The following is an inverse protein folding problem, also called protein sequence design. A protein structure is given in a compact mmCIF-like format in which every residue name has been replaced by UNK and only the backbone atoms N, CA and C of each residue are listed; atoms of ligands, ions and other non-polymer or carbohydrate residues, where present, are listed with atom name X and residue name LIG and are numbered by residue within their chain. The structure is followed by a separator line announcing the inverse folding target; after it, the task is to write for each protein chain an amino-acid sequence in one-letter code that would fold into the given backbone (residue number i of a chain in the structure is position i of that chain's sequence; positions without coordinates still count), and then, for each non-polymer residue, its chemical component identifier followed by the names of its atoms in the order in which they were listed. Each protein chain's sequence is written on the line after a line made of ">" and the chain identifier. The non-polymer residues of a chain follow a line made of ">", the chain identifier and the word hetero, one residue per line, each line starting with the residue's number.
data_IF_834321496057
#
_entry.id   IF_834321496057
#
_cell.length_a   1.000
_cell.length_b   1.000
_cell.length_c   1.000
_cell.angle_alpha   90.00
_cell.angle_beta   90.00
_cell.angle_gamma   90.00
#
_symmetry.space_group_name_H-M   'P 1'
#
loop_
_entity.id
_entity.type
_entity.pdbx_description
1 polymer ?
#
# COMPACT_ATOMS: atom_id res chain seq x y z
N UNK A 1 5.57 -17.67 -21.04
CA UNK A 1 4.48 -17.48 -20.88
C UNK A 1 3.73 -18.86 -20.42
N UNK A 2 3.69 -18.95 -19.17
CA UNK A 2 2.98 -19.72 -18.49
C UNK A 2 1.34 -19.61 -19.06
N UNK A 3 0.38 -20.27 -19.68
CA UNK A 3 -0.69 -19.99 -20.18
C UNK A 3 -1.80 -20.27 -18.60
N UNK A 4 -1.79 -19.23 -18.06
CA UNK A 4 -2.84 -19.50 -16.33
C UNK A 4 -4.46 -19.29 -16.97
N UNK A 5 -4.58 -20.99 -17.28
CA UNK A 5 -6.02 -21.27 -17.14
C UNK A 5 -6.68 -20.73 -16.18
N UNK A 6 -7.40 -19.56 -16.22
CA UNK A 6 -8.45 -19.25 -15.24
C UNK A 6 -9.32 -20.38 -15.20
N UNK A 7 -9.54 -20.12 -14.14
CA UNK A 7 -10.71 -21.69 -13.60
C UNK A 7 -12.12 -21.25 -14.12
N UNK A 8 -13.11 -21.94 -14.61
CA UNK A 8 -14.10 -22.29 -15.36
C UNK A 8 -15.23 -21.47 -14.77
N UNK A 9 -14.99 -20.79 -13.42
CA UNK A 9 -15.69 -19.65 -12.48
C UNK A 9 -15.21 -18.31 -11.76
N UNK A 10 -15.20 -17.46 -12.63
CA UNK A 10 -13.76 -16.52 -12.29
C UNK A 10 -14.91 -15.52 -12.23
N UNK A 11 -15.07 -14.58 -11.48
CA UNK A 11 -13.66 -14.03 -10.31
C UNK A 11 -14.06 -15.38 -8.93
N UNK A 12 -12.96 -15.77 -8.18
CA UNK A 12 -13.62 -16.79 -7.56
C UNK A 12 -14.35 -16.85 -6.40
N UNK A 13 -15.01 -17.42 -6.06
CA UNK A 13 -16.34 -18.12 -4.72
C UNK A 13 -16.51 -16.89 -3.71
N UNK A 14 -16.96 -15.85 -3.48
CA UNK A 14 -16.92 -14.89 -2.48
C UNK A 14 -15.67 -13.78 -2.79
N UNK A 15 -15.10 -13.55 -3.64
CA UNK A 15 -14.78 -12.54 -4.43
C UNK A 15 -15.42 -11.20 -4.43
N UNK A 16 -14.90 -10.05 -3.63
CA UNK A 16 -16.19 -9.14 -3.55
C UNK A 16 -16.51 -8.04 -4.63
N UNK A 17 -17.30 -7.26 -4.87
CA UNK A 17 -17.20 -6.70 -6.42
C UNK A 17 -16.48 -5.51 -6.25
N UNK A 18 -15.96 -5.15 -7.54
CA UNK A 18 -15.50 -4.14 -7.92
C UNK A 18 -16.10 -2.84 -7.73
N UNK A 19 -16.12 -2.42 -6.90
CA UNK A 19 -17.01 -1.41 -6.40
C UNK A 19 -16.20 -0.90 -4.42
N UNK A 20 -16.46 0.23 -4.58
CA UNK A 20 -16.20 1.05 -2.85
C UNK A 20 -17.22 -0.28 -2.05
N UNK A 21 -16.82 -0.45 -0.97
CA UNK A 21 -17.85 -0.89 -0.35
C UNK A 21 -17.88 -0.25 0.96
N UNK A 22 -19.17 -0.69 1.68
CA UNK A 22 -19.43 -0.03 3.07
C UNK A 22 -18.58 -0.37 4.40
N UNK A 23 -18.04 0.37 4.87
CA UNK A 23 -16.81 -0.35 6.13
C UNK A 23 -16.82 0.54 7.09
N UNK A 24 -18.53 0.45 7.97
CA UNK A 24 -19.08 0.75 9.06
C UNK A 24 -17.81 0.86 10.20
N UNK A 25 -17.19 -0.20 10.50
CA UNK A 25 -15.90 -0.21 11.46
C UNK A 25 -14.32 -1.22 11.06
N UNK A 26 -13.64 -1.06 11.51
CA UNK A 26 -12.40 -1.30 11.77
C UNK A 26 -12.54 -3.01 11.56
N UNK A 27 -13.43 -4.07 12.20
CA UNK A 27 -13.85 -5.32 11.47
C UNK A 27 -14.39 -5.06 10.15
N UNK A 28 -15.39 -4.76 9.59
CA UNK A 28 -16.09 -4.85 8.41
C UNK A 28 -14.54 -5.16 7.26
N UNK A 29 -13.87 -3.15 7.51
CA UNK A 29 -12.57 -3.35 6.84
C UNK A 29 -11.84 -4.77 6.76
N UNK A 30 -10.95 -5.11 8.07
CA UNK A 30 -10.35 -6.35 7.52
C UNK A 30 -11.26 -7.62 6.96
N UNK A 31 -12.05 -7.86 7.14
CA UNK A 31 -13.05 -8.61 6.33
C UNK A 31 -12.68 -8.32 4.90
N UNK A 32 -13.17 -7.37 4.54
CA UNK A 32 -13.29 -7.02 3.25
C UNK A 32 -11.91 -7.55 2.80
N UNK A 33 -10.57 -7.22 3.33
CA UNK A 33 -9.39 -7.33 3.19
C UNK A 33 -8.79 -8.32 2.80
N UNK A 34 -9.33 -8.92 4.03
CA UNK A 34 -8.70 -10.50 3.83
C UNK A 34 -10.02 -11.32 2.68
N UNK A 35 -10.98 -11.08 2.08
CA UNK A 35 -11.75 -11.80 1.30
C UNK A 35 -10.94 -10.71 0.19
N UNK A 36 -10.61 -9.68 -0.02
CA UNK A 36 -9.83 -9.28 -1.55
C UNK A 36 -8.44 -10.11 -1.82
N UNK A 37 -7.97 -10.26 -0.26
CA UNK A 37 -6.81 -10.96 -0.03
C UNK A 37 -6.54 -12.24 -0.83
N UNK A 38 -7.90 -13.18 -0.57
CA UNK A 38 -8.27 -14.06 -0.96
C UNK A 38 -8.31 -14.39 -2.29
N UNK A 39 -9.64 -13.72 -2.85
CA UNK A 39 -9.56 -13.69 -4.45
C UNK A 39 -8.24 -13.11 -5.24
N UNK A 40 -7.42 -12.66 -4.77
CA UNK A 40 -6.25 -11.84 -5.12
C UNK A 40 -4.88 -12.94 -5.39
N UNK A 41 -5.26 -13.96 -4.16
CA UNK A 41 -3.78 -15.35 -3.94
C UNK A 41 -4.85 -16.11 -4.72
N UNK A 42 -6.15 -16.19 -5.51
CA UNK A 42 -6.25 -17.23 -6.40
C UNK A 42 -5.81 -16.87 -7.50
N UNK A 43 -5.77 -15.79 -7.77
CA UNK A 43 -5.09 -15.43 -9.06
C UNK A 43 -3.37 -15.79 -9.31
N UNK A 44 -2.68 -15.67 -8.28
CA UNK A 44 -1.41 -15.20 -8.10
C UNK A 44 -1.15 -17.27 -7.52
N UNK A 45 -2.18 -17.94 -7.77
CA UNK A 45 -1.52 -19.57 -6.70
C UNK A 45 -0.86 -19.90 -7.74
N UNK A 46 0.68 -20.54 -6.59
CA UNK A 46 1.45 -21.44 -7.07
C UNK A 46 2.68 -20.46 -8.08
N UNK A 47 2.31 -18.84 -7.51
CA UNK A 47 3.40 -17.66 -8.43
C UNK A 47 4.00 -17.42 -6.85
N UNK A 48 5.18 -17.10 -7.34
CA UNK A 48 6.24 -16.45 -5.59
C UNK A 48 5.84 -15.32 -5.59
N UNK A 49 4.63 -14.55 -6.17
CA UNK A 49 4.39 -13.21 -5.62
C UNK A 49 3.02 -13.35 -4.73
N UNK A 50 2.36 -15.03 -4.69
CA UNK A 50 1.18 -15.32 -4.48
C UNK A 50 1.12 -14.17 -2.77
N UNK A 51 0.01 -13.55 -2.99
CA UNK A 51 -0.29 -12.75 -1.50
C UNK A 51 -0.52 -14.16 -0.53
N UNK A 52 0.62 -13.72 0.85
CA UNK A 52 0.46 -14.66 1.96
C UNK A 52 0.31 -14.11 3.52
N UNK A 53 -0.68 -14.74 3.92
CA UNK A 53 -0.83 -14.01 4.98
C UNK A 53 0.54 -14.13 6.50
N UNK A 54 0.71 -12.95 6.77
CA UNK A 54 1.97 -13.59 7.58
C UNK A 54 1.33 -12.01 8.80
N UNK A 55 0.41 -12.27 9.53
CA UNK A 55 0.01 -11.45 10.68
C UNK A 55 1.48 -11.51 11.87
N UNK A 56 1.47 -10.12 12.23
CA UNK A 56 2.79 -9.35 13.28
C UNK A 56 2.20 -9.68 14.87
N UNK A 57 3.05 -10.54 15.45
CA UNK A 57 3.32 -9.81 16.72
C UNK A 57 2.90 -8.75 17.85
N UNK A 58 2.25 -8.19 18.54
CA UNK A 58 2.63 -7.38 19.58
C UNK A 58 4.03 -6.77 19.23
N UNK A 59 4.95 -7.31 19.92
CA UNK A 59 6.20 -7.09 20.51
C UNK A 59 6.96 -6.74 19.20
N UNK A 60 6.90 -7.18 18.25
CA UNK A 60 7.54 -6.97 16.77
C UNK A 60 7.28 -5.14 16.49
N UNK A 61 5.59 -5.02 16.96
CA UNK A 61 5.00 -3.99 16.29
C UNK A 61 5.74 -3.01 17.46
N UNK A 62 5.80 -3.25 18.59
CA UNK A 62 6.13 -2.35 19.75
C UNK A 62 7.74 -2.08 19.09
N UNK A 63 8.58 -3.15 18.54
CA UNK A 63 9.82 -2.83 18.59
C UNK A 63 10.15 -1.96 17.27
N UNK A 64 9.05 -1.90 16.47
CA UNK A 64 9.14 -1.36 15.43
C UNK A 64 9.07 0.11 15.85
N UNK A 65 7.93 0.46 16.74
CA UNK A 65 7.82 1.71 16.90
C UNK A 65 8.24 2.61 17.53
N UNK A 66 9.12 1.56 18.71
CA UNK A 66 10.54 1.93 19.42
C UNK A 66 11.35 2.33 18.40
N UNK A 67 11.65 1.96 17.27
CA UNK A 67 13.01 2.27 16.12
C UNK A 67 12.47 3.51 15.57
N UNK A 68 11.39 3.91 14.84
CA UNK A 68 10.81 4.51 14.48
C UNK A 68 10.75 6.22 15.01
N UNK A 69 10.99 5.59 16.46
CA UNK A 69 10.51 7.10 17.24
C UNK A 69 8.80 7.66 17.72
N UNK A 70 7.93 7.28 16.84
CA UNK A 70 6.24 7.14 16.60
C UNK A 70 5.77 5.64 16.60
N UNK A 71 4.66 5.86 16.82
CA UNK A 71 3.53 4.91 16.49
C UNK A 71 3.41 5.07 15.37
N UNK A 72 2.86 3.63 15.21
CA UNK A 72 2.36 3.39 13.49
C UNK A 72 0.72 4.05 13.18
N UNK A 73 0.15 4.22 11.91
CA UNK A 73 -1.35 4.79 12.59
C UNK A 73 -2.25 3.02 12.52
N UNK A 74 -3.03 3.77 13.39
CA UNK A 74 -3.84 2.54 13.97
C UNK A 74 -4.22 1.58 12.80
N UNK A 75 -4.50 1.83 11.32
CA UNK A 75 -4.95 1.26 10.83
C UNK A 75 -4.21 0.52 9.86
N UNK A 76 -2.73 0.91 10.01
CA UNK A 76 -1.59 -0.08 9.38
C UNK A 76 -1.00 -0.92 10.26
N UNK A 77 -1.19 -0.19 11.53
CA UNK A 77 -0.98 -1.19 12.82
C UNK A 77 -1.98 -2.25 13.02
N UNK A 78 -3.08 -2.28 12.93
CA UNK A 78 -4.47 -3.51 12.64
C UNK A 78 -3.62 -4.38 11.42
N UNK A 79 -3.34 -3.68 10.15
CA UNK A 79 -3.25 -4.52 9.10
C UNK A 79 -2.29 -5.48 9.36
N UNK A 80 -1.01 -4.90 9.41
CA UNK A 80 -0.01 -6.24 9.95
C UNK A 80 -0.06 -6.51 10.94
N UNK A 81 -0.90 -6.56 11.98
CA UNK A 81 -1.15 -7.24 13.19
C UNK A 81 -2.27 -8.55 12.69
N UNK A 82 -3.14 -8.64 12.34
CA UNK A 82 -3.94 -9.20 11.72
C UNK A 82 -4.31 -9.82 9.90
N UNK A 83 -3.28 -9.32 9.59
CA UNK A 83 -3.07 -10.18 7.80
C UNK A 83 -1.75 -9.88 7.84
N UNK A 84 -1.45 -9.02 7.83
CA UNK A 84 0.45 -8.70 7.50
C UNK A 84 0.69 -9.38 5.87
N UNK A 85 -0.06 -9.34 5.25
CA UNK A 85 0.12 -9.57 3.52
C UNK A 85 1.06 -8.58 3.31
N UNK A 86 1.85 -8.45 2.15
CA UNK A 86 3.18 -7.72 1.72
C UNK A 86 3.16 -7.92 0.01
N UNK A 87 2.92 -8.64 -0.27
CA UNK A 87 2.40 -8.92 -1.94
C UNK A 87 1.20 -8.84 -2.26
N UNK A 88 0.94 -7.30 -2.68
CA UNK A 88 -0.70 -7.07 -3.46
C UNK A 88 -0.32 -6.57 -4.44
N UNK A 89 -1.15 -5.81 -5.09
CA UNK A 89 -0.90 -4.68 -6.47
C UNK A 89 0.48 -3.89 -6.22
N UNK A 90 0.31 -3.81 -5.09
CA UNK A 90 1.69 -2.89 -4.95
C UNK A 90 2.59 -3.34 -3.09
N UNK A 91 3.56 -3.31 -3.13
CA UNK A 91 4.17 -4.24 -1.95
C UNK A 91 4.37 -3.24 -0.96
N UNK A 92 3.87 -3.83 0.03
CA UNK A 92 3.84 -3.57 1.46
C UNK A 92 5.60 -3.42 2.02
N UNK A 93 6.04 -2.50 2.67
CA UNK A 93 6.71 -3.03 3.63
C UNK A 93 7.14 -3.99 4.54
N UNK A 94 7.76 -4.65 5.28
CA UNK A 94 7.72 -5.68 6.23
C UNK A 94 8.03 -4.79 7.88
N UNK A 95 6.89 -5.15 8.86
CA UNK A 95 7.31 -4.70 10.10
C UNK A 95 8.62 -4.87 10.54
N UNK A 96 9.16 -6.49 10.63
CA UNK A 96 10.75 -6.84 10.47
C UNK A 96 11.65 -6.24 9.81
N UNK A 97 13.13 -6.10 10.46
CA UNK A 97 14.25 -5.67 9.60
C UNK A 97 14.26 -6.26 8.20
N UNK A 98 14.52 -5.95 7.58
CA UNK A 98 15.05 -6.62 5.99
C UNK A 98 15.89 -5.54 4.70
N UNK A 99 15.57 -5.96 3.54
CA UNK A 99 15.62 -5.41 2.34
C UNK A 99 14.27 -4.59 2.45
N UNK A 100 13.70 -4.89 2.57
CA UNK A 100 11.65 -3.80 2.21
C UNK A 100 11.23 -4.12 3.64
N UNK A 101 11.36 -2.53 4.68
CA UNK A 101 10.77 -2.72 5.90
C UNK A 101 10.23 -1.30 6.28
N UNK A 102 9.40 -1.34 7.10
CA UNK A 102 9.36 0.12 7.49
C UNK A 102 10.11 0.56 7.72
N UNK A 103 10.28 2.27 7.48
CA UNK A 103 11.89 3.09 8.28
C UNK A 103 11.55 4.55 7.62
N UNK A 104 12.40 5.18 8.36
CA UNK A 104 12.28 6.54 7.83
C UNK A 104 12.59 6.59 6.35
N UNK A 105 11.80 7.78 5.58
CA UNK A 105 12.36 7.97 4.31
C UNK A 105 13.96 8.10 3.71
N UNK A 106 14.14 9.06 4.71
CA UNK A 106 16.00 9.12 4.24
C UNK A 106 16.91 7.96 4.65
N UNK A 107 16.50 6.75 5.06
CA UNK A 107 16.87 5.30 5.28
C UNK A 107 16.52 4.68 4.05
N UNK A 108 15.34 4.61 3.91
CA UNK A 108 14.53 3.85 3.26
C UNK A 108 15.28 3.95 1.15
N UNK A 109 15.32 5.18 1.05
CA UNK A 109 16.20 6.38 0.20
C UNK A 109 17.05 7.00 0.26
N UNK A 110 18.09 6.74 0.55
CA UNK A 110 19.66 7.50 1.01
C UNK A 110 19.80 8.60 -0.11
N UNK A 111 19.79 7.88 -1.18
CA UNK A 111 19.73 9.37 -2.64
C UNK A 111 19.10 10.23 -2.56
N UNK A 112 17.94 10.42 -1.77
CA UNK A 112 17.27 11.94 -1.28
C UNK A 112 18.29 12.80 -1.16
N UNK A 113 19.74 12.73 -0.80
CA UNK A 113 19.89 14.57 -0.54
C UNK A 113 20.85 14.83 -2.03
N UNK A 114 20.76 13.80 -3.02
CA UNK A 114 20.89 14.34 -4.41
C UNK A 114 19.63 15.19 -5.08
N UNK A 115 18.63 15.00 -4.30
CA UNK A 115 17.52 15.80 -5.25
C UNK A 115 17.90 17.04 -4.69
N UNK A 116 17.57 17.69 -6.29
CA UNK A 116 17.47 19.49 -5.79
C UNK A 116 16.51 20.08 -4.76
N UNK A 117 16.70 21.04 -3.91
CA UNK A 117 16.10 21.78 -2.93
C UNK A 117 14.72 22.46 -3.60
N UNK A 118 14.80 22.63 -5.04
CA UNK A 118 13.79 23.07 -5.30
C UNK A 118 12.71 22.66 -5.24
N UNK A 119 12.67 21.06 -5.04
CA UNK A 119 11.84 20.24 -6.03
C UNK A 119 11.32 18.71 -4.32
N UNK A 120 12.23 18.86 -3.40
CA UNK A 120 12.45 18.48 -2.21
C UNK A 120 12.17 19.28 -1.10
N UNK A 121 10.79 19.22 -0.13
CA UNK A 121 10.92 19.74 1.18
C UNK A 121 11.57 18.83 2.12
N UNK A 122 13.31 19.27 2.22
CA UNK A 122 14.05 18.09 3.44
C UNK A 122 13.36 18.14 4.71
N UNK A 123 13.17 19.57 5.24
CA UNK A 123 11.90 19.02 6.65
C UNK A 123 10.99 18.04 6.87
N UNK A 124 10.07 18.41 5.76
CA UNK A 124 8.82 17.60 5.23
C UNK A 124 9.67 16.08 5.36
N UNK A 125 10.78 15.47 4.66
CA UNK A 125 10.95 14.50 4.56
C UNK A 125 11.76 13.73 5.90
N UNK A 126 11.85 14.30 6.46
CA UNK A 126 12.19 14.35 7.83
C UNK A 126 11.43 13.53 8.65
N UNK A 127 10.08 13.92 8.51
CA UNK A 127 9.03 13.52 9.13
C UNK A 127 8.47 12.30 8.31
N UNK A 128 9.01 11.82 7.64
CA UNK A 128 8.07 10.62 6.29
C UNK A 128 8.64 9.32 6.70
N UNK A 129 8.09 8.51 6.88
CA UNK A 129 8.33 6.90 7.13
C UNK A 129 7.59 6.47 6.08
N UNK A 130 8.63 5.65 5.80
CA UNK A 130 8.47 4.66 4.17
C UNK A 130 7.42 3.50 4.71
N UNK A 131 6.55 3.12 4.17
CA UNK A 131 5.82 1.88 4.41
C UNK A 131 5.27 0.75 2.99
N UNK A 132 4.95 1.31 1.76
CA UNK A 132 4.97 1.04 0.74
C UNK A 132 5.99 1.39 -0.56
N UNK A 133 6.37 0.34 -1.13
CA UNK A 133 6.80 0.41 -2.30
C UNK A 133 6.57 -0.08 -3.84
N UNK A 134 6.78 1.43 -4.49
CA UNK A 134 5.84 1.67 -5.98
C UNK A 134 6.54 0.63 -7.04
N UNK A 135 6.13 -0.64 -6.85
CA UNK A 135 6.54 -1.28 -7.93
C UNK A 135 8.36 -1.62 -8.22
N UNK A 136 8.69 -1.32 -7.22
CA UNK A 136 9.87 -1.22 -7.09
C UNK A 136 10.98 -0.54 -7.67
N UNK A 137 10.74 0.57 -8.30
CA UNK A 137 11.03 1.45 -9.06
C UNK A 137 11.68 2.59 -8.22
N UNK A 138 11.81 2.42 -7.10
CA UNK A 138 12.52 3.54 -6.00
C UNK A 138 11.54 4.56 -5.68
N UNK A 139 10.38 4.47 -6.24
CA UNK A 139 8.91 5.30 -5.75
C UNK A 139 8.43 4.73 -4.22
N UNK A 140 8.11 5.74 -3.08
CA UNK A 140 7.81 5.40 -1.76
C UNK A 140 6.65 5.65 -1.43
N UNK A 141 5.50 5.16 -0.96
CA UNK A 141 4.55 5.58 0.26
C UNK A 141 4.78 5.79 1.46
N UNK A 142 4.91 6.61 2.18
CA UNK A 142 5.41 6.88 3.67
C UNK A 142 4.09 7.67 4.03
N UNK A 143 3.95 7.47 5.25
CA UNK A 143 3.29 8.44 6.49
C UNK A 143 3.69 9.07 7.12
N UNK A 144 3.61 10.32 7.32
CA UNK A 144 3.95 11.51 8.14
C UNK A 144 3.85 10.91 9.44
N UNK A 145 4.71 11.40 10.38
CA UNK A 145 4.57 10.12 11.57
C UNK A 145 3.84 11.05 12.85
N UNK A 146 3.71 12.44 12.47
CA UNK A 146 2.79 13.03 13.55
C UNK A 146 0.84 12.91 13.12
N UNK A 147 1.28 13.37 11.78
CA UNK A 147 -0.37 13.79 10.94
C UNK A 147 -0.81 11.64 10.11
N UNK A 148 -0.11 11.01 10.38
CA UNK A 148 -0.58 10.09 9.27
C UNK A 148 -0.89 10.09 8.11
N UNK A 149 -0.99 11.46 7.62
CA UNK A 149 -0.98 11.53 6.22
C UNK A 149 0.08 10.93 5.63
N UNK A 150 -0.62 10.28 3.86
CA UNK A 150 0.08 9.83 3.32
C UNK A 150 0.58 10.45 2.54
N UNK A 151 1.85 10.21 1.71
CA UNK A 151 2.61 11.04 0.68
C UNK A 151 2.81 10.06 -0.18
N UNK A 152 3.34 10.38 -1.72
CA UNK A 152 3.79 9.59 -2.64
C UNK A 152 5.11 10.55 -2.83
N UNK A 153 6.41 9.59 -2.48
CA UNK A 153 7.73 10.59 -2.81
C UNK A 153 7.71 9.99 -4.30
N UNK A 154 8.49 10.73 -5.28
CA UNK A 154 8.86 10.30 -6.30
C UNK A 154 10.10 10.95 -6.98
N UNK A 155 10.79 10.11 -6.65
CA UNK A 155 12.26 10.11 -6.93
C UNK A 155 13.03 10.71 -8.37
N UNK A 156 11.95 10.34 -9.33
CA UNK A 156 12.02 11.02 -10.93
C UNK A 156 11.85 12.35 -11.24
N UNK A 157 10.66 12.82 -11.01
CA UNK A 157 9.94 13.66 -11.87
C UNK A 157 9.05 14.86 -10.59
N UNK A 158 9.35 15.82 -11.33
CA UNK A 158 8.88 17.21 -10.55
C UNK A 158 9.14 17.40 -9.09
N UNK A 159 8.09 17.47 -8.69
CA UNK A 159 7.97 17.70 -7.09
C UNK A 159 7.82 16.44 -6.52
N UNK A 160 8.90 16.03 -5.74
CA UNK A 160 9.34 14.72 -4.95
C UNK A 160 8.32 14.54 -4.04
N UNK A 161 7.46 15.00 -3.00
CA UNK A 161 7.06 15.12 -2.49
C UNK A 161 5.20 15.24 -2.60
N UNK A 162 4.46 14.26 -2.77
CA UNK A 162 2.76 14.95 -2.93
C UNK A 162 2.02 14.04 -1.90
N UNK A 163 1.65 15.07 -1.24
CA UNK A 163 0.14 14.38 0.04
C UNK A 163 -0.50 14.09 -0.85
N UNK A 164 -1.00 12.65 -0.63
CA UNK A 164 -1.97 11.43 -1.59
C UNK A 164 -3.19 11.25 -0.52
N UNK A 165 -3.20 11.02 0.52
CA UNK A 165 -3.94 9.98 1.26
C UNK A 165 -3.83 11.00 2.48
N UNK A 166 -5.46 11.28 3.11
CA UNK A 166 -5.52 11.72 5.00
C UNK A 166 -4.72 11.01 5.68
N UNK A 167 -4.63 9.44 5.22
CA UNK A 167 -4.30 8.10 6.16
C UNK A 167 -3.90 7.18 5.42
N UNK A 168 -3.63 6.03 6.18
CA UNK A 168 -2.83 4.51 5.57
C UNK A 168 -4.27 4.43 5.33
N UNK A 169 -5.44 4.10 5.72
CA UNK A 169 -6.78 3.35 5.86
C UNK A 169 -7.08 3.66 4.38
N UNK A 170 -7.04 4.71 3.88
CA UNK A 170 -7.58 5.61 2.71
C UNK A 170 -6.35 4.79 1.60
N UNK A 171 -5.31 4.74 1.66
CA UNK A 171 -3.89 3.90 0.96
C UNK A 171 -4.58 2.67 0.81
N UNK A 172 -4.93 2.32 2.14
CA UNK A 172 -5.12 0.30 2.48
C UNK A 172 -6.35 -0.32 0.97
N UNK A 173 -7.33 0.90 1.59
CA UNK A 173 -8.74 1.19 0.79
C UNK A 173 -8.71 0.89 -0.37
N UNK A 174 -7.89 2.07 -0.98
CA UNK A 174 -7.58 2.32 -2.55
C UNK A 174 -6.59 1.13 -3.04
N UNK A 175 -5.79 0.30 -2.52
CA UNK A 175 -4.37 -0.87 -2.97
C UNK A 175 -5.60 -1.67 -3.08
N UNK A 176 -6.70 -2.14 -2.37
CA UNK A 176 -7.69 -3.75 -1.92
C UNK A 176 -8.47 -3.46 -3.56
N UNK A 177 -9.16 -2.21 -4.11
CA UNK A 177 -9.24 -1.84 -4.95
C UNK A 177 -8.54 -2.32 -6.31
N UNK A 178 -7.05 -1.99 -6.47
CA UNK A 178 -5.97 -2.20 -7.54
C UNK A 178 -5.84 -3.55 -7.46
N UNK A 179 -5.97 -4.50 -6.45
CA UNK A 179 -6.26 -5.87 -6.23
C UNK A 179 -7.23 -6.78 -7.03
N UNK A 180 -8.66 -6.08 -6.35
CA UNK A 180 -9.75 -6.21 -6.80
C UNK A 180 -9.53 -6.24 -8.57
N UNK A 181 -9.06 -4.96 -8.97
CA UNK A 181 -9.16 -4.63 -10.83
C UNK A 181 -8.06 -5.24 -11.43
N UNK A 182 -7.32 -6.43 -10.77
CA UNK A 182 -6.27 -7.11 -11.45
C UNK A 182 -7.14 -8.37 -11.72
N UNK A 183 -8.08 -9.15 -10.94
CA UNK A 183 -9.02 -10.12 -9.95
C UNK A 183 -9.98 -10.19 -11.37
N UNK A 184 -10.84 -8.71 -11.40
CA UNK A 184 -11.86 -8.32 -12.53
C UNK A 184 -11.81 -8.73 -13.74
N UNK A 185 -9.61 -7.78 -13.98
CA UNK A 185 -9.63 -7.56 -15.31
C UNK A 185 -9.97 -6.39 -15.72
N UNK A 186 -10.17 -5.35 -15.07
CA UNK A 186 -10.81 -4.23 -15.20
C UNK A 186 -10.27 -2.52 -14.24
N UNK A 187 -9.02 -2.66 -14.98
CA UNK A 187 -8.00 -1.81 -14.75
C UNK A 187 -8.69 -0.10 -14.47
N UNK A 188 -9.50 0.08 -15.68
CA UNK A 188 -10.31 1.50 -16.03
C UNK A 188 -11.40 2.02 -15.08
N UNK A 189 -12.18 0.13 -14.78
CA UNK A 189 -13.02 1.01 -13.76
C UNK A 189 -12.79 1.33 -12.33
N UNK A 190 -11.33 0.05 -11.86
CA UNK A 190 -10.28 0.83 -10.27
C UNK A 190 -10.22 2.14 -10.45
N UNK A 191 -9.73 2.80 -11.94
CA UNK A 191 -9.23 3.75 -12.10
C UNK A 191 -10.25 4.99 -11.89
N UNK A 192 -11.25 4.63 -12.37
CA UNK A 192 -12.43 5.83 -12.11
C UNK A 192 -13.18 5.54 -11.28
N UNK A 193 -13.45 4.66 -10.37
CA UNK A 193 -13.67 4.43 -8.66
C UNK A 193 -12.84 5.46 -7.93
N UNK A 194 -11.25 5.28 -8.27
CA UNK A 194 -10.66 5.87 -7.40
C UNK A 194 -10.21 7.53 -7.39
N UNK A 195 -10.70 7.51 -8.95
CA UNK A 195 -10.88 8.79 -9.20
C UNK A 195 -11.96 9.83 -9.15
N UNK A 196 -12.77 9.22 -8.97
CA UNK A 196 -14.42 9.80 -8.13
C UNK A 196 -13.98 10.13 -6.84
N UNK A 197 -12.95 9.42 -6.40
CA UNK A 197 -13.12 9.83 -4.51
C UNK A 197 -12.31 10.62 -4.39
N UNK A 198 -10.95 10.26 -5.02
CA UNK A 198 -9.59 11.08 -4.69
C UNK A 198 -9.19 12.55 -5.62
N UNK A 199 -10.23 12.57 -7.29
CA UNK A 199 -9.65 12.86 -8.22
C UNK A 199 -8.59 12.68 -9.05
N UNK A 200 -8.89 12.58 -10.14
CA UNK A 200 -7.95 12.41 -11.37
C UNK A 200 -6.61 12.77 -11.81
N UNK A 201 -6.30 13.84 -10.64
CA UNK A 201 -4.89 14.35 -10.89
C UNK A 201 -4.03 13.41 -9.81
N UNK A 202 -4.29 12.64 -8.75
CA UNK A 202 -3.88 12.33 -8.05
C UNK A 202 -3.56 10.48 -8.33
N UNK A 203 -4.86 10.05 -9.29
CA UNK A 203 -4.55 8.74 -10.47
C UNK A 203 -3.73 8.93 -11.15
N UNK A 204 -3.38 10.09 -11.80
CA UNK A 204 -2.08 9.88 -12.91
C UNK A 204 -1.18 10.64 -12.07
N UNK A 205 -0.77 10.85 -11.02
CA UNK A 205 0.88 10.70 -10.40
C UNK A 205 0.70 9.63 -9.75
N UNK A 206 -0.32 8.61 -9.64
CA UNK A 206 0.22 7.09 -8.92
C UNK A 206 0.25 6.34 -10.32
N UNK A 207 -0.48 6.38 -11.32
CA UNK A 207 0.09 5.32 -12.40
C UNK A 207 0.82 5.56 -13.53
N UNK A 208 1.15 7.07 -13.67
CA UNK A 208 1.78 7.63 -15.29
C UNK A 208 2.78 8.35 -15.12
#
# INVERSE_FOLDING_TARGET
>A
MTDQTIPEQWPPAGCPPLAWPELPDQVARLNWYLAVIGAYGALWEGHVNEPQLTPVGEDALQALEQRLGCPLPPSLRDYHRQLGVLSLAETLCSVEPGNLCIQPLLEAYPGIVDIPESDLDLALAHQLIAFGDYLGNGNLFCFHRESGAVYYFDHDTGTALTRFFDSPEEYLDALMLLCLAEVHDDDDGAEALISQRYGKDLVRKWRY
#
